data_IF_265686387030
#
_entry.id   IF_265686387030
#
_cell.length_a   1.000
_cell.length_b   1.000
_cell.length_c   1.000
_cell.angle_alpha   90.00
_cell.angle_beta   90.00
_cell.angle_gamma   90.00
#
_symmetry.space_group_name_H-M   'P 1'
#
loop_
_entity.id
_entity.type
_entity.pdbx_description
1 polymer ?
#
# COMPACT_ATOMS: atom_id res chain seq x y z
N UNK A 1 4.71 11.03 9.07
CA UNK A 1 4.31 10.84 8.17
C UNK A 1 6.02 10.51 6.92
N UNK A 2 5.97 9.21 6.48
CA UNK A 2 6.82 8.57 5.70
C UNK A 2 6.31 8.12 4.31
N UNK A 3 7.28 7.91 3.26
CA UNK A 3 7.14 7.42 1.79
C UNK A 3 7.63 5.96 2.64
N UNK A 4 7.04 4.32 1.57
CA UNK A 4 7.62 3.62 1.30
C UNK A 4 8.81 3.64 0.19
N UNK A 5 9.99 3.29 0.15
CA UNK A 5 10.90 3.22 -0.47
C UNK A 5 10.73 2.71 -2.33
N UNK A 6 11.21 3.06 -3.34
CA UNK A 6 10.60 2.38 -4.50
C UNK A 6 11.80 0.92 -4.39
N UNK A 7 12.55 0.61 -3.81
CA UNK A 7 13.40 -0.68 -3.23
C UNK A 7 12.72 -2.03 -3.38
N UNK A 8 11.18 -1.36 -2.73
CA UNK A 8 10.22 -2.63 -2.14
C UNK A 8 9.89 -3.23 -3.37
N UNK A 9 9.94 -3.08 -4.57
CA UNK A 9 9.95 -3.79 -5.80
C UNK A 9 10.81 -4.71 -6.00
N UNK A 10 12.05 -4.69 -5.88
CA UNK A 10 13.06 -5.89 -5.82
C UNK A 10 12.58 -6.97 -5.28
N UNK A 11 11.56 -7.06 -4.26
CA UNK A 11 11.37 -8.09 -3.37
C UNK A 11 10.45 -9.26 -4.10
N UNK A 12 11.17 -9.46 -4.81
CA UNK A 12 10.32 -10.75 -6.22
C UNK A 12 9.33 -11.65 -5.55
N UNK A 13 10.14 -12.21 -4.36
CA UNK A 13 9.34 -13.09 -3.41
C UNK A 13 8.44 -12.83 -2.47
N UNK A 14 8.15 -11.88 -2.28
CA UNK A 14 7.35 -11.25 -1.40
C UNK A 14 5.98 -11.80 -1.43
N UNK A 15 5.39 -12.38 -0.68
CA UNK A 15 4.19 -13.14 -0.96
C UNK A 15 2.81 -12.05 0.51
N UNK A 16 3.71 -11.51 1.42
CA UNK A 16 2.78 -10.49 2.27
C UNK A 16 3.39 -9.51 3.09
N UNK A 17 3.02 -8.37 3.29
CA UNK A 17 3.57 -7.50 3.31
C UNK A 17 2.51 -6.48 4.36
N UNK A 18 3.17 -6.60 5.71
CA UNK A 18 2.37 -5.88 7.26
C UNK A 18 2.66 -4.47 6.80
N UNK A 19 2.12 -3.43 7.14
CA UNK A 19 2.35 -1.96 7.12
C UNK A 19 1.33 -1.45 7.89
N UNK A 20 0.55 -2.08 8.92
CA UNK A 20 -0.91 -1.17 9.57
C UNK A 20 0.57 -0.55 10.78
N UNK A 21 -0.84 0.22 11.01
CA UNK A 21 0.04 0.87 11.94
C UNK A 21 1.06 2.33 11.81
N UNK A 22 1.53 2.31 11.01
CA UNK A 22 2.25 3.43 10.50
C UNK A 22 2.31 4.68 10.16
N UNK A 23 2.85 5.56 9.81
CA UNK A 23 2.45 6.68 9.77
C UNK A 23 2.89 7.15 8.00
N UNK A 24 2.09 6.74 7.47
CA UNK A 24 2.61 6.67 6.02
C UNK A 24 1.15 7.21 4.88
N UNK A 25 1.88 7.83 4.02
CA UNK A 25 0.73 8.65 3.09
C UNK A 25 0.89 8.47 1.59
N UNK A 26 2.40 7.81 1.23
CA UNK A 26 2.65 7.21 -0.08
C UNK A 26 3.34 5.87 -0.30
N UNK A 27 2.64 5.53 -1.91
CA UNK A 27 3.05 3.92 -2.10
C UNK A 27 3.95 4.54 -3.19
N UNK A 28 4.89 3.82 -3.57
CA UNK A 28 5.68 3.85 -4.92
C UNK A 28 5.19 3.24 -5.74
N UNK A 29 5.43 3.50 -7.66
CA UNK A 29 4.43 2.62 -8.52
C UNK A 29 5.40 1.53 -8.53
N UNK A 30 6.43 1.40 -8.04
CA UNK A 30 7.60 0.14 -8.08
C UNK A 30 6.90 -1.27 -7.14
N UNK A 31 5.63 -0.94 -6.29
CA UNK A 31 4.74 -2.09 -6.02
C UNK A 31 4.52 -2.99 -6.26
N UNK A 32 3.88 -2.35 -8.11
CA UNK A 32 3.30 -3.64 -9.23
C UNK A 32 4.63 -4.00 -9.70
N UNK A 33 5.55 -4.28 -8.75
CA UNK A 33 6.47 -5.38 -9.35
C UNK A 33 6.74 -6.37 -8.54
N UNK A 34 5.98 -6.32 -7.41
CA UNK A 34 5.51 -7.68 -6.15
C UNK A 34 4.90 -8.32 -6.81
N UNK A 35 5.36 -9.40 -7.69
CA UNK A 35 4.23 -10.03 -8.92
C UNK A 35 3.63 -11.79 -7.57
N UNK A 36 4.73 -11.72 -7.09
CA UNK A 36 4.08 -13.08 -5.90
C UNK A 36 3.05 -12.49 -4.48
N UNK A 37 2.99 -11.13 -4.35
CA UNK A 37 2.34 -10.65 -3.26
C UNK A 37 0.72 -10.86 -3.34
N UNK A 38 0.39 -11.52 -2.18
CA UNK A 38 -0.93 -12.21 -2.10
C UNK A 38 -1.86 -11.06 -0.88
N UNK A 39 -1.29 -10.45 0.15
CA UNK A 39 -1.98 -9.72 1.16
C UNK A 39 -1.32 -8.45 1.11
N UNK A 40 -1.29 -7.32 1.26
CA UNK A 40 -0.81 -6.35 1.84
C UNK A 40 -1.76 -5.73 3.13
N UNK A 41 -1.63 -5.60 4.51
CA UNK A 41 -2.20 -4.65 5.28
C UNK A 41 -2.10 -3.71 5.29
N UNK A 42 -2.69 -2.47 5.30
CA UNK A 42 -2.67 -0.74 5.21
C UNK A 42 -3.43 -0.25 6.45
N UNK A 43 -4.00 -1.11 7.12
CA UNK A 43 -5.12 -0.94 8.45
C UNK A 43 -4.24 0.17 9.58
N UNK A 44 -4.79 1.17 9.08
CA UNK A 44 -4.77 2.37 10.60
C UNK A 44 -3.67 3.06 9.77
N UNK A 45 -3.20 3.51 8.20
CA UNK A 45 -2.94 3.71 7.80
C UNK A 45 -3.95 5.63 7.10
N UNK A 46 -2.91 6.67 7.32
CA UNK A 46 -3.88 7.77 6.68
C UNK A 46 -3.71 7.90 5.47
N UNK A 47 -4.67 7.83 4.75
CA UNK A 47 -5.06 7.53 3.55
C UNK A 47 -6.16 7.87 2.88
N UNK A 48 -6.12 8.69 1.63
CA UNK A 48 -7.59 9.03 1.40
C UNK A 48 -8.27 8.03 0.06
N UNK A 49 -9.49 8.09 -0.36
CA UNK A 49 -10.08 7.61 -1.26
C UNK A 49 -9.41 7.16 -2.83
N UNK A 50 -8.69 8.54 -2.87
CA UNK A 50 -8.03 8.56 -4.28
C UNK A 50 -6.66 7.65 -3.86
N UNK A 51 -5.70 7.74 -3.06
CA UNK A 51 -4.59 6.90 -2.49
C UNK A 51 -5.44 5.46 -2.45
N UNK A 52 -5.99 5.26 -2.20
CA UNK A 52 -6.86 3.71 -1.59
C UNK A 52 -6.61 2.59 -3.38
N UNK A 53 -7.72 4.36 -4.21
CA UNK A 53 -7.99 3.40 -5.55
C UNK A 53 -6.58 3.56 -6.41
N UNK A 54 -5.70 4.49 -6.06
CA UNK A 54 -4.15 3.76 -6.57
C UNK A 54 -3.64 2.93 -6.26
N UNK A 55 -3.51 2.15 -4.89
CA UNK A 55 -2.72 1.00 -4.65
C UNK A 55 -3.53 0.07 -4.85
N UNK A 56 -4.85 -0.02 -5.03
CA UNK A 56 -5.64 -1.22 -5.58
C UNK A 56 -5.28 -1.25 -7.22
N UNK A 57 -5.69 -0.33 -7.89
CA UNK A 57 -5.33 -0.13 -9.06
C UNK A 57 -3.66 -0.91 -9.73
N UNK A 58 -2.97 -0.57 -9.05
CA UNK A 58 -1.36 -1.06 -9.20
C UNK A 58 -1.26 -2.77 -8.61
N UNK A 59 -1.91 -2.97 -7.38
CA UNK A 59 -2.01 -4.21 -6.41
C UNK A 59 -3.61 -4.99 -7.36
N UNK A 60 -3.78 -5.13 -8.66
CA UNK A 60 -5.51 -5.72 -8.78
C UNK A 60 -5.97 -7.13 -8.40
N UNK A 61 -4.92 -8.08 -7.88
CA UNK A 61 -5.05 -9.35 -7.63
C UNK A 61 -4.69 -9.52 -6.41
N UNK A 62 -4.11 -8.80 -5.18
CA UNK A 62 -3.56 -8.31 -4.10
C UNK A 62 -4.85 -8.42 -3.12
N UNK A 63 -4.97 -9.02 -2.14
CA UNK A 63 -6.18 -8.60 -0.78
C UNK A 63 -5.37 -7.99 0.01
N UNK A 64 -5.88 -6.80 -0.22
CA UNK A 64 -5.59 -5.28 0.40
C UNK A 64 -6.47 -5.04 1.47
N UNK A 65 -5.87 -4.87 2.66
CA UNK A 65 -7.03 -4.12 3.92
C UNK A 65 -7.00 -2.75 4.37
N UNK A 66 -7.77 -2.42 3.88
CA UNK A 66 -7.54 -0.69 4.61
C UNK A 66 -8.08 -0.84 5.65
N UNK A 67 -8.18 0.21 6.61
CA UNK A 67 -8.62 1.42 7.50
C UNK A 67 -9.95 1.92 6.92
N UNK A 68 -11.08 2.81 7.47
CA UNK A 68 -11.82 3.87 6.81
C UNK A 68 -11.05 4.65 6.15
N UNK A 69 -11.17 5.46 4.68
CA UNK A 69 -10.36 6.79 4.43
C UNK A 69 -10.79 7.94 4.98
N UNK A 70 -9.87 8.52 4.64
CA UNK A 70 -9.31 9.91 5.72
C UNK A 70 -9.55 10.88 5.01
N UNK A 71 -10.67 12.48 5.29
CA UNK A 71 -10.65 13.33 4.60
C UNK A 71 -8.73 14.45 4.94
N UNK A 72 -8.03 13.72 4.91
CA UNK A 72 -6.63 14.03 4.87
C UNK A 72 -6.16 15.53 4.45
N UNK A 73 -6.44 15.59 3.20
CA UNK A 73 -6.19 16.73 2.31
C UNK A 73 -6.80 18.54 3.04
N UNK A 74 -7.30 18.78 3.76
CA UNK A 74 -7.74 19.76 4.63
C UNK A 74 -6.89 20.34 5.68
#
# INVERSE_FOLDING_TARGET
IGALPSQIGKLKNLEDLQLSDNELDKFPDEMEALLLLKTLDLRNIMIDDEEQRKVHTMLPNVKVLFSQSCNCKN
#
